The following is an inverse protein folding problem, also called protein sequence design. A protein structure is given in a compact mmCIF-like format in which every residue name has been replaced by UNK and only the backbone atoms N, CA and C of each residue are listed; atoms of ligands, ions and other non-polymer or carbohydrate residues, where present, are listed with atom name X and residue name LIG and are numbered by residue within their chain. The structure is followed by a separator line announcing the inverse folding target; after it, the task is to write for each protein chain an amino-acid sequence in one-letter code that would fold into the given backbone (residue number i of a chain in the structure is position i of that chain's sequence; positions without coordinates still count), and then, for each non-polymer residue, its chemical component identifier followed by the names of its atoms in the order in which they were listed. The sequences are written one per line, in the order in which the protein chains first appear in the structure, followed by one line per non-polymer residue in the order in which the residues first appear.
data_IF_689796059386
#
_entry.id   IF_689796059386
#
_cell.length_a   1.000
_cell.length_b   1.000
_cell.length_c   1.000
_cell.angle_alpha   90.00
_cell.angle_beta   90.00
_cell.angle_gamma   90.00
#
_symmetry.space_group_name_H-M   'P 1'
#
loop_
_entity.id
_entity.type
_entity.pdbx_description
1 polymer ?
#
# COMPACT_ATOMS: atom_id res chain seq x y z
N UNK A 1 11.84 -20.85 1.63
CA UNK A 1 10.89 -21.57 0.67
C UNK A 1 11.34 -21.06 -0.86
N UNK A 2 10.68 -21.39 -1.94
CA UNK A 2 10.83 -20.87 -3.07
C UNK A 2 9.65 -19.30 -3.46
N UNK A 3 10.92 -18.21 -3.64
CA UNK A 3 10.09 -16.75 -3.61
C UNK A 3 10.03 -16.18 -2.11
N UNK A 4 10.60 -16.42 -1.63
CA UNK A 4 10.70 -16.10 -0.20
C UNK A 4 11.10 -15.27 0.05
N UNK A 5 12.43 -14.11 -0.80
CA UNK A 5 12.94 -13.14 -0.69
C UNK A 5 12.45 -12.48 -1.18
N UNK A 6 12.10 -12.60 -2.78
CA UNK A 6 10.79 -11.41 -3.17
C UNK A 6 9.91 -10.75 -2.21
N UNK A 7 8.94 -11.89 -1.51
CA UNK A 7 7.59 -11.89 -1.04
C UNK A 7 8.16 -10.98 0.65
N UNK A 8 9.29 -11.13 0.78
CA UNK A 8 10.07 -10.10 1.90
C UNK A 8 10.25 -9.10 1.45
N UNK A 9 10.52 -8.75 0.19
CA UNK A 9 10.68 -7.55 -0.51
C UNK A 9 9.00 -7.03 -0.79
N UNK A 10 8.48 -7.29 -0.76
CA UNK A 10 7.07 -7.07 -1.06
C UNK A 10 6.58 -6.45 0.47
N UNK A 11 6.94 -7.58 1.25
CA UNK A 11 5.91 -7.31 2.85
C UNK A 11 6.68 -5.96 3.17
N UNK A 12 8.34 -5.60 2.76
CA UNK A 12 8.79 -4.58 3.42
C UNK A 12 8.72 -2.92 2.90
N UNK A 13 7.90 -3.00 1.49
CA UNK A 13 7.35 -2.27 0.44
C UNK A 13 6.17 -1.53 0.94
N UNK A 14 4.92 -2.86 1.33
CA UNK A 14 3.58 -2.33 2.22
C UNK A 14 4.35 -1.68 3.24
N UNK A 15 5.13 -1.98 4.38
CA UNK A 15 5.17 -1.31 5.70
C UNK A 15 5.82 -0.17 5.24
N UNK A 16 6.66 0.38 4.13
CA UNK A 16 7.35 1.20 4.01
C UNK A 16 6.41 2.54 3.16
N UNK A 17 5.15 2.13 2.76
CA UNK A 17 4.54 2.72 2.16
C UNK A 17 2.95 3.19 3.16
N UNK A 18 2.83 2.23 4.17
CA UNK A 18 2.26 2.32 5.39
C UNK A 18 2.72 3.48 6.10
N UNK A 19 3.82 3.81 5.90
CA UNK A 19 4.74 5.21 6.65
C UNK A 19 3.74 6.27 6.70
N UNK A 20 2.66 6.57 6.06
CA UNK A 20 2.07 7.51 5.72
C UNK A 20 1.17 7.92 6.54
N UNK A 21 0.58 6.67 7.23
CA UNK A 21 -0.39 6.00 8.42
C UNK A 21 -1.78 6.17 8.12
N UNK A 22 -1.92 5.61 6.30
CA UNK A 22 -3.41 5.55 5.32
C UNK A 22 -3.20 4.87 4.64
N UNK A 23 -4.10 3.82 4.54
CA UNK A 23 -3.79 2.77 3.00
C UNK A 23 -3.87 3.25 1.86
N UNK A 24 -3.06 3.39 0.91
CA UNK A 24 -3.01 3.99 -0.55
C UNK A 24 -3.64 2.89 -1.76
N UNK A 25 -4.85 3.68 -2.11
CA UNK A 25 -5.63 3.25 -3.14
C UNK A 25 -5.12 3.65 -4.76
N UNK A 26 -4.25 2.58 -4.97
CA UNK A 26 -3.29 2.85 -6.19
C UNK A 26 -2.41 1.45 -6.71
N UNK A 27 -1.95 1.59 -7.40
CA UNK A 27 -0.60 0.44 -8.26
C UNK A 27 0.46 1.04 -8.15
N UNK A 28 1.10 0.03 -7.32
CA UNK A 28 2.32 0.31 -7.00
C UNK A 28 3.55 -1.26 -7.75
N UNK A 29 4.13 -0.34 -8.11
CA UNK A 29 5.44 -0.55 -9.51
C UNK A 29 6.76 -0.59 -8.83
N UNK A 30 7.73 -1.50 -8.58
CA UNK A 30 8.85 -1.58 -8.03
C UNK A 30 9.63 -2.95 -9.13
N UNK A 31 10.95 -1.95 -9.20
CA UNK A 31 11.97 -2.95 -9.95
C UNK A 31 13.20 -2.74 -9.05
N UNK A 32 13.54 -3.85 -8.60
CA UNK A 32 15.20 -3.88 -7.46
C UNK A 32 15.26 -2.99 -6.57
N UNK A 33 13.53 -2.14 -5.94
CA UNK A 33 13.84 -0.97 -4.92
C UNK A 33 14.10 -1.51 -3.58
N UNK A 34 14.08 -0.91 -2.88
CA UNK A 34 14.46 -0.87 -1.64
C UNK A 34 13.82 0.14 -0.51
N UNK A 35 13.92 0.43 0.96
CA UNK A 35 13.92 1.48 1.40
C UNK A 35 14.03 2.77 1.32
N UNK A 36 15.03 3.10 0.89
CA UNK A 36 15.19 4.24 0.30
C UNK A 36 14.23 5.00 -0.72
N UNK A 37 13.97 4.03 -1.96
CA UNK A 37 13.51 4.11 -2.87
C UNK A 37 11.84 4.18 -2.97
N UNK A 38 11.49 3.28 -2.10
CA UNK A 38 10.23 3.56 -1.15
C UNK A 38 9.59 4.53 -0.84
N UNK A 39 10.25 5.00 0.37
CA UNK A 39 10.49 6.13 0.95
C UNK A 39 10.32 7.53 0.35
N UNK A 40 11.46 7.49 -0.72
CA UNK A 40 11.41 8.78 -1.62
C UNK A 40 10.06 8.85 -2.75
N UNK A 41 9.77 8.05 -3.08
CA UNK A 41 8.34 7.59 -3.83
C UNK A 41 7.41 8.03 -2.93
N UNK A 42 6.84 7.82 -1.36
CA UNK A 42 6.24 7.78 -0.83
C UNK A 42 6.11 9.63 -0.27
N UNK A 43 7.15 10.04 -0.68
CA UNK A 43 7.59 11.84 -0.30
C UNK A 43 7.02 12.51 -1.25
N UNK A 44 7.13 12.11 -3.22
CA UNK A 44 7.22 12.85 -3.66
C UNK A 44 5.98 12.79 -3.91
N UNK A 45 4.86 11.86 -3.57
CA UNK A 45 3.24 11.51 -3.81
C UNK A 45 3.11 11.98 -2.98
N UNK A 46 3.38 12.58 -1.67
CA UNK A 46 2.61 13.17 -0.97
C UNK A 46 3.41 15.02 -0.81
N UNK A 47 4.47 15.40 -0.98
CA UNK A 47 4.74 16.73 -1.89
C UNK A 47 3.75 17.22 -2.71
N UNK A 48 3.03 16.72 -3.80
CA UNK A 48 2.23 16.91 -4.73
C UNK A 48 0.88 16.55 -4.36
N UNK A 49 0.52 17.98 -4.07
CA UNK A 49 -1.53 17.54 -3.37
C UNK A 49 -2.07 17.15 -4.66
N UNK A 50 -1.52 17.57 -6.19
CA UNK A 50 -2.66 17.01 -7.58
C UNK A 50 -2.77 15.62 -7.60
N UNK A 51 -1.74 14.90 -7.15
CA UNK A 51 -1.38 13.51 -7.63
C UNK A 51 -2.22 12.53 -6.56
N UNK A 52 -2.62 12.72 -5.58
CA UNK A 52 -3.68 12.21 -4.45
C UNK A 52 -4.65 13.24 -4.32
N UNK A 53 -5.84 12.34 -3.04
CA UNK A 53 -6.57 13.51 -3.02
C UNK A 53 -7.27 12.07 -1.78
N UNK A 54 -7.80 13.18 -0.73
CA UNK A 54 -8.55 11.82 0.55
C UNK A 54 -9.59 11.42 0.28
N UNK A 55 -9.67 10.03 0.04
CA UNK A 55 -10.94 9.45 0.01
C UNK A 55 -11.82 8.88 1.29
N UNK A 56 -12.85 8.78 1.47
CA UNK A 56 -13.91 8.28 2.70
C UNK A 56 -14.92 7.84 1.67
N UNK A 57 -15.08 6.65 2.28
CA UNK A 57 -16.40 5.30 1.76
C UNK A 57 -17.57 5.16 2.75
N UNK A 58 -18.74 5.80 2.81
CA UNK A 58 -19.94 5.88 3.85
C UNK A 58 -20.31 4.55 3.75
N UNK A 59 -20.51 3.88 2.41
CA UNK A 59 -20.93 2.39 2.49
C UNK A 59 -19.92 1.75 1.67
N UNK A 60 -20.19 0.78 2.69
CA UNK A 60 -18.98 -0.77 2.33
C UNK A 60 -18.90 -1.85 1.19
N UNK A 61 -20.12 -1.25 -0.10
CA UNK A 61 -19.93 -1.43 -1.11
C UNK A 61 -19.31 -0.66 -2.46
N UNK A 62 -18.78 0.44 -1.97
CA UNK A 62 -18.20 1.36 -2.38
C UNK A 62 -16.63 1.21 -2.71
N UNK A 63 -16.16 0.14 -0.92
CA UNK A 63 -14.82 0.17 -0.82
C UNK A 63 -14.16 -0.97 -1.82
N UNK A 64 -12.69 -0.28 -2.28
CA UNK A 64 -12.19 -1.25 -2.78
C UNK A 64 -12.42 -3.18 -2.29
N UNK A 65 -11.87 -3.86 -3.20
CA UNK A 65 -12.11 -5.26 -2.53
C UNK A 65 -10.76 -5.53 -1.81
N UNK A 66 -9.69 -4.78 -2.37
CA UNK A 66 -8.31 -5.25 -1.57
C UNK A 66 -8.70 -4.38 -0.08
N UNK A 67 -9.26 -3.83 0.24
CA UNK A 67 -9.37 -2.95 1.40
C UNK A 67 -10.61 -3.66 2.40
N UNK A 68 -11.16 -4.30 2.12
CA UNK A 68 -12.83 -5.25 2.56
C UNK A 68 -12.28 -6.05 3.61
N UNK A 69 -12.62 -6.09 4.72
CA UNK A 69 -12.57 -7.15 5.91
C UNK A 69 -12.98 -8.34 5.29
N UNK A 70 -11.76 -9.44 5.25
CA UNK A 70 -12.04 -10.88 5.48
C UNK A 70 -12.87 -11.13 5.98
N UNK A 71 -14.24 -11.79 6.09
CA UNK A 71 -14.46 -12.78 7.08
C UNK A 71 -13.90 -14.00 7.01
N UNK A 72 -12.90 -14.12 7.47
CA UNK A 72 -11.78 -15.26 8.32
C UNK A 72 -12.50 -15.43 9.78
N UNK A 73 -13.49 -15.90 9.88
CA UNK A 73 -13.89 -16.09 10.99
C UNK A 73 -12.59 -17.40 11.52
N UNK A 74 -11.94 -17.30 12.18
CA UNK A 74 -11.24 -17.84 12.95
C UNK A 74 -11.68 -19.02 13.58
N UNK A 75 -11.53 -20.54 12.91
CA UNK A 75 -12.53 -21.75 13.57
C UNK A 75 -11.34 -22.36 14.40
#
# INVERSE_FOLDING_TARGET
MKDEFVRHKMLDAIGDLFMCGHNIIGAFTAYKSGHALNNKLLQAVLAKQEAWEWATFEDEAELPLAFKASNLVLA
#
